data_IF_837161600651
#
_entry.id   IF_837161600651
#
_cell.length_a   1.000
_cell.length_b   1.000
_cell.length_c   1.000
_cell.angle_alpha   90.00
_cell.angle_beta   90.00
_cell.angle_gamma   90.00
#
_symmetry.space_group_name_H-M   'P 1'
#
loop_
_entity.id
_entity.type
_entity.pdbx_description
1 polymer ?
#
# COMPACT_ATOMS: atom_id res chain seq x y z
N UNK A 1 -24.94 17.46 -35.90
CA UNK A 1 -23.80 16.38 -36.10
C UNK A 1 -24.30 15.40 -36.03
N UNK A 2 -24.25 14.22 -37.02
CA UNK A 2 -24.16 13.14 -36.62
C UNK A 2 -23.14 12.53 -36.29
N UNK A 3 -23.65 11.41 -35.01
CA UNK A 3 -22.28 10.13 -34.90
C UNK A 3 -21.70 9.43 -35.73
N UNK A 4 -20.73 9.63 -36.39
CA UNK A 4 -20.21 9.01 -37.59
C UNK A 4 -18.68 7.88 -36.38
N UNK A 5 -19.09 7.34 -35.56
CA UNK A 5 -18.19 6.22 -34.58
C UNK A 5 -19.09 5.01 -34.01
N UNK A 6 -19.62 4.28 -35.17
CA UNK A 6 -20.71 3.18 -34.16
C UNK A 6 -20.39 1.71 -34.83
N UNK A 7 -19.84 1.21 -36.03
CA UNK A 7 -19.62 0.42 -36.86
C UNK A 7 -18.16 -0.51 -36.50
N UNK A 8 -17.13 0.64 -36.58
CA UNK A 8 -15.87 0.11 -36.79
C UNK A 8 -15.12 -0.25 -35.61
N UNK A 9 -15.45 1.22 -34.44
CA UNK A 9 -15.13 1.12 -33.12
C UNK A 9 -15.65 -0.26 -32.09
N UNK A 10 -16.96 -0.49 -32.44
CA UNK A 10 -17.22 -1.58 -31.29
C UNK A 10 -16.33 -2.89 -31.91
N UNK A 11 -15.75 -3.46 -33.54
CA UNK A 11 -15.42 -4.04 -33.84
C UNK A 11 -13.83 -4.02 -33.06
N UNK A 12 -13.17 -2.87 -33.14
CA UNK A 12 -11.66 -2.82 -32.69
C UNK A 12 -11.91 -2.74 -30.82
N UNK A 13 -12.38 -2.90 -30.24
CA UNK A 13 -12.78 -2.76 -28.80
C UNK A 13 -13.19 -3.99 -28.32
N UNK A 14 -13.71 -5.03 -29.39
CA UNK A 14 -13.40 -6.52 -29.05
C UNK A 14 -12.51 -7.46 -29.18
N UNK A 15 -11.84 -6.92 -29.96
CA UNK A 15 -10.60 -7.67 -30.40
C UNK A 15 -9.09 -6.82 -29.45
N UNK A 16 -9.29 -5.90 -28.97
CA UNK A 16 -8.73 -4.99 -27.82
C UNK A 16 -8.81 -6.31 -26.35
N UNK A 17 -10.00 -6.19 -26.15
CA UNK A 17 -10.36 -7.47 -24.99
C UNK A 17 -10.42 -8.29 -25.25
N UNK A 18 -10.13 -9.33 -26.10
CA UNK A 18 -9.78 -10.43 -26.49
C UNK A 18 -8.81 -10.60 -26.27
N UNK A 19 -7.66 -9.53 -26.44
CA UNK A 19 -6.17 -9.38 -26.40
C UNK A 19 -5.82 -9.25 -24.73
N UNK A 20 -6.58 -8.33 -23.74
CA UNK A 20 -6.60 -8.41 -22.53
C UNK A 20 -6.84 -9.34 -21.65
N UNK A 21 -7.86 -10.23 -22.32
CA UNK A 21 -8.64 -11.69 -21.96
C UNK A 21 -7.26 -12.68 -21.83
N UNK A 22 -6.52 -12.65 -23.15
CA UNK A 22 -5.73 -13.17 -23.10
C UNK A 22 -4.40 -13.06 -22.48
N UNK A 23 -3.77 -11.69 -22.14
CA UNK A 23 -2.99 -11.25 -20.99
C UNK A 23 -3.63 -11.46 -19.56
N UNK A 24 -4.34 -11.81 -19.50
CA UNK A 24 -5.24 -11.97 -17.81
C UNK A 24 -5.33 -13.60 -17.85
N UNK A 25 -4.83 -14.09 -18.81
CA UNK A 25 -4.34 -15.57 -18.52
C UNK A 25 -3.08 -15.93 -18.28
N UNK A 26 -2.24 -15.13 -18.27
CA UNK A 26 -0.68 -15.48 -17.98
C UNK A 26 -0.42 -15.82 -16.65
N UNK A 27 0.42 -16.56 -15.61
CA UNK A 27 -0.19 -16.98 -14.48
C UNK A 27 0.35 -15.93 -13.66
N UNK A 28 1.39 -15.40 -14.27
CA UNK A 28 1.63 -13.72 -13.37
C UNK A 28 0.75 -12.87 -13.16
N UNK A 29 -0.48 -12.49 -14.16
CA UNK A 29 -1.51 -11.44 -14.31
C UNK A 29 -2.73 -12.08 -13.10
N UNK A 30 -2.84 -13.39 -13.07
CA UNK A 30 -3.85 -13.91 -12.11
C UNK A 30 -3.84 -13.60 -10.96
N UNK A 31 -3.22 -13.05 -10.00
CA UNK A 31 -3.10 -12.16 -9.06
C UNK A 31 -3.05 -10.84 -9.12
N UNK A 32 -3.67 -10.20 -8.49
CA UNK A 32 -3.66 -8.51 -8.17
C UNK A 32 -2.18 -8.09 -7.98
N UNK A 33 -1.65 -7.16 -8.90
CA UNK A 33 -0.43 -6.82 -8.82
C UNK A 33 -0.06 -6.29 -7.43
N UNK A 34 -1.17 -5.89 -6.77
CA UNK A 34 -0.91 -5.23 -5.33
C UNK A 34 -1.11 -5.78 -4.32
N UNK A 35 -2.30 -6.56 -4.25
CA UNK A 35 -2.47 -7.45 -2.56
C UNK A 35 -2.66 -9.01 -3.01
N UNK A 36 -2.31 -9.17 -4.24
CA UNK A 36 -2.21 -10.77 -4.53
C UNK A 36 -4.15 -11.22 -4.56
N UNK A 37 -4.46 -10.59 -4.61
CA UNK A 37 -6.21 -11.22 -4.51
C UNK A 37 -6.08 -11.94 -6.15
N UNK A 38 -6.93 -12.65 -6.19
CA UNK A 38 -6.91 -13.80 -7.50
C UNK A 38 -7.64 -13.00 -8.53
N UNK A 39 -7.48 -13.05 -9.46
CA UNK A 39 -8.42 -13.07 -10.64
C UNK A 39 -8.74 -11.21 -10.72
N UNK A 40 -7.37 -10.75 -10.90
CA UNK A 40 -7.87 -9.47 -10.96
C UNK A 40 -8.51 -9.16 -12.69
N UNK A 41 -9.49 -8.34 -12.52
CA UNK A 41 -10.47 -7.95 -13.36
C UNK A 41 -10.50 -6.19 -14.02
N UNK A 42 -9.25 -5.33 -13.05
CA UNK A 42 -9.22 -4.27 -13.81
C UNK A 42 -7.71 -3.88 -13.59
N UNK A 43 -6.95 -3.15 -14.50
CA UNK A 43 -5.97 -2.35 -14.71
C UNK A 43 -5.08 -1.21 -14.44
N UNK A 44 -3.93 -0.77 -14.38
CA UNK A 44 -3.39 0.48 -14.26
C UNK A 44 -2.96 0.15 -15.95
N UNK A 45 -3.16 0.96 -16.51
CA UNK A 45 -2.29 1.04 -18.47
C UNK A 45 -1.54 1.62 -18.24
N UNK A 46 -1.13 2.88 -17.81
CA UNK A 46 0.11 3.55 -17.75
C UNK A 46 1.51 2.94 -16.73
N UNK A 47 0.69 1.85 -15.53
CA UNK A 47 1.39 1.27 -14.85
C UNK A 47 2.03 0.03 -15.01
N UNK A 48 0.69 -0.73 -16.18
CA UNK A 48 1.39 -2.10 -16.67
C UNK A 48 0.95 -2.77 -16.00
N UNK A 49 -0.32 -2.64 -14.77
CA UNK A 49 -0.25 -3.80 -13.64
C UNK A 49 -1.82 -4.01 -14.22
N UNK A 50 -2.04 -5.24 -13.63
CA UNK A 50 -3.52 -6.18 -13.51
C UNK A 50 -3.73 -5.87 -12.07
N UNK A 51 -5.05 -5.19 -11.44
CA UNK A 51 -5.63 -5.20 -10.02
C UNK A 51 -6.78 -5.20 -10.15
N UNK A 52 -6.93 -5.76 -8.36
CA UNK A 52 -8.71 -6.23 -8.37
C UNK A 52 -9.27 -5.00 -7.83
N UNK A 53 -10.65 -5.03 -8.06
CA UNK A 53 -12.09 -4.01 -7.81
C UNK A 53 -11.54 -2.68 -6.93
N UNK A 54 -10.83 -3.33 -5.30
CA UNK A 54 -10.87 -2.83 -4.23
C UNK A 54 -9.28 -1.84 -4.57
N UNK A 55 -8.31 -2.49 -4.92
CA UNK A 55 -6.93 -1.82 -5.65
C UNK A 55 -7.53 -0.61 -6.79
N UNK A 56 -7.95 -1.23 -7.61
CA UNK A 56 -8.35 0.05 -8.41
C UNK A 56 -9.24 0.90 -7.92
N UNK A 57 -9.76 0.98 -6.94
CA UNK A 57 -10.77 2.04 -6.06
C UNK A 57 -9.53 2.89 -5.23
N UNK A 58 -8.74 1.95 -4.95
CA UNK A 58 -7.25 2.64 -4.55
C UNK A 58 -6.36 3.75 -5.59
N UNK A 59 -6.24 2.92 -6.51
CA UNK A 59 -5.04 3.86 -7.74
C UNK A 59 -6.21 4.99 -8.09
N UNK A 60 -7.39 4.88 -8.44
CA UNK A 60 -7.92 5.97 -8.46
C UNK A 60 -8.34 7.08 -7.83
N UNK A 61 -7.66 7.25 -6.45
CA UNK A 61 -7.52 8.38 -5.29
C UNK A 61 -6.16 9.08 -5.62
N UNK A 62 -5.34 8.21 -6.46
CA UNK A 62 -3.68 9.00 -6.95
C UNK A 62 -4.10 10.05 -7.40
N UNK A 63 -5.38 9.92 -8.89
CA UNK A 63 -5.43 10.62 -10.25
C UNK A 63 -4.97 9.71 -11.24
N UNK A 64 -5.30 10.80 -12.32
CA UNK A 64 -4.92 10.20 -13.73
C UNK A 64 -3.55 10.27 -14.11
N UNK A 65 -3.04 11.23 -13.82
CA UNK A 65 -1.46 11.73 -14.11
C UNK A 65 -0.60 10.75 -13.26
N UNK A 66 -1.01 9.92 -12.15
CA UNK A 66 -0.20 8.54 -11.69
C UNK A 66 -0.70 7.55 -12.24
N UNK A 67 -1.96 7.20 -12.45
CA UNK A 67 -2.01 6.16 -12.41
C UNK A 67 -3.93 6.12 -13.33
N UNK A 68 -3.74 5.09 -14.30
CA UNK A 68 -4.72 5.13 -15.44
C UNK A 68 -5.72 4.16 -15.47
N UNK A 69 -6.62 3.67 -14.77
CA UNK A 69 -7.43 2.47 -14.22
C UNK A 69 -8.53 2.36 -15.36
N UNK A 70 -8.67 0.60 -15.57
CA UNK A 70 -9.42 0.47 -16.81
C UNK A 70 -10.00 -0.76 -15.76
N UNK A 71 -11.51 -0.97 -16.56
CA UNK A 71 -11.95 -2.38 -16.05
C UNK A 71 -11.65 -2.74 -17.32
N UNK A 72 -11.27 -4.46 -17.07
CA UNK A 72 -10.98 -5.14 -18.25
C UNK A 72 -11.92 -5.49 -19.58
N UNK A 73 -13.48 -5.54 -18.84
CA UNK A 73 -14.51 -5.73 -19.57
C UNK A 73 -15.27 -4.48 -20.01
N UNK A 74 -15.37 -3.88 -18.46
CA UNK A 74 -16.69 -2.51 -18.88
C UNK A 74 -16.01 -1.33 -19.55
N UNK A 75 -14.71 -0.93 -19.49
CA UNK A 75 -14.07 0.37 -20.23
C UNK A 75 -13.97 0.10 -21.40
N UNK A 76 -13.56 0.79 -22.47
CA UNK A 76 -12.93 0.98 -23.78
C UNK A 76 -11.87 0.76 -24.02
N UNK A 77 -11.12 -0.05 -24.99
CA UNK A 77 -9.79 -0.02 -24.88
C UNK A 77 -9.30 0.33 -26.17
N UNK A 78 -8.46 1.44 -26.27
CA UNK A 78 -7.88 2.12 -27.33
C UNK A 78 -6.89 1.51 -27.45
N UNK A 79 -6.58 1.17 -29.27
CA UNK A 79 -5.17 0.51 -29.85
C UNK A 79 -3.79 0.99 -29.50
N UNK A 80 -3.80 2.39 -29.08
CA UNK A 80 -2.70 3.09 -28.45
C UNK A 80 -2.26 2.69 -26.89
N UNK A 81 -3.65 1.98 -26.18
CA UNK A 81 -3.30 1.42 -24.58
C UNK A 81 -2.78 0.34 -24.92
N UNK A 82 -3.62 -0.76 -25.55
CA UNK A 82 -3.30 -2.41 -25.58
C UNK A 82 -1.80 -2.15 -26.40
N UNK A 83 -1.37 -1.42 -27.18
CA UNK A 83 0.13 -1.07 -27.33
C UNK A 83 1.18 -1.01 -26.31
N UNK A 84 1.25 0.12 -25.86
CA UNK A 84 1.85 0.30 -24.35
C UNK A 84 1.63 -0.88 -23.54
N UNK A 85 0.48 -1.57 -23.76
CA UNK A 85 -0.11 -2.41 -22.10
C UNK A 85 0.89 -3.80 -22.47
N UNK A 86 0.28 -4.50 -23.68
CA UNK A 86 0.57 -5.59 -24.23
C UNK A 86 1.84 -6.98 -23.54
N UNK A 87 2.84 -5.78 -23.51
CA UNK A 87 4.25 -5.82 -23.45
C UNK A 87 4.40 -6.16 -21.83
N UNK A 88 3.85 -5.58 -21.06
CA UNK A 88 3.78 -5.38 -19.11
C UNK A 88 2.84 -6.88 -19.31
N UNK A 89 3.39 -6.79 -18.02
CA UNK A 89 3.03 -7.99 -17.03
C UNK A 89 2.75 -8.08 -15.61
N UNK A 90 2.39 -8.24 -14.34
CA UNK A 90 2.12 -8.14 -13.13
C UNK A 90 3.99 -8.16 -12.80
N UNK A 91 4.57 -9.30 -12.91
CA UNK A 91 6.05 -9.70 -12.56
C UNK A 91 6.73 -8.59 -13.35
N UNK A 92 6.76 -8.09 -14.46
CA UNK A 92 7.88 -7.25 -15.18
C UNK A 92 7.18 -5.94 -14.43
N UNK A 93 6.28 -5.70 -13.97
CA UNK A 93 5.99 -4.01 -13.46
C UNK A 93 6.45 -4.65 -11.90
N UNK A 94 6.76 -5.40 -11.32
CA UNK A 94 6.94 -5.83 -10.17
C UNK A 94 8.36 -5.98 -10.32
N UNK A 95 9.56 -6.16 -11.32
CA UNK A 95 10.70 -6.08 -10.88
C UNK A 95 11.10 -4.35 -11.13
N UNK A 96 10.27 -3.90 -12.15
CA UNK A 96 10.88 -2.64 -12.06
C UNK A 96 10.13 -1.67 -10.81
N UNK A 97 8.93 -1.55 -10.15
CA UNK A 97 8.46 -0.50 -9.21
C UNK A 97 8.94 -1.21 -7.96
N UNK A 98 9.21 -2.39 -7.66
CA UNK A 98 9.76 -3.11 -6.47
C UNK A 98 10.98 -3.54 -6.58
N UNK A 99 12.03 -3.17 -7.38
CA UNK A 99 13.44 -3.56 -7.24
C UNK A 99 13.95 -3.45 -6.00
N UNK A 100 13.70 -2.14 -5.24
CA UNK A 100 14.25 -1.58 -4.18
C UNK A 100 13.59 -2.25 -2.93
N UNK A 101 12.44 -3.36 -2.94
CA UNK A 101 11.69 -3.54 -1.84
C UNK A 101 12.67 -4.62 -1.10
N UNK A 102 12.67 -4.17 0.71
CA UNK A 102 13.45 -5.11 1.37
C UNK A 102 12.97 -6.26 1.25
N UNK A 103 13.79 -7.54 1.16
CA UNK A 103 13.91 -8.72 1.11
C UNK A 103 12.71 -9.13 2.27
N UNK A 104 12.67 -8.62 3.47
CA UNK A 104 12.42 -9.08 5.10
C UNK A 104 11.01 -8.07 4.44
N UNK A 105 10.20 -7.03 3.53
CA UNK A 105 9.40 -6.38 3.50
C UNK A 105 8.16 -7.33 3.60
N UNK A 106 7.04 -7.08 4.84
CA UNK A 106 5.69 -7.73 4.59
C UNK A 106 4.95 -7.08 3.41
N UNK A 107 4.37 -7.50 2.57
CA UNK A 107 3.57 -7.01 1.42
C UNK A 107 2.24 -6.98 2.04
N UNK A 108 1.44 -5.60 2.15
CA UNK A 108 -0.21 -6.01 2.17
C UNK A 108 -0.81 -6.74 1.17
N UNK A 109 -1.95 -7.94 1.97
CA UNK A 109 -2.36 -8.55 1.27
C UNK A 109 -3.80 -8.46 1.07
N UNK A 110 -4.63 -8.90 -0.12
CA UNK A 110 -6.16 -8.88 0.19
C UNK A 110 -7.20 -8.94 1.59
N UNK A 111 -6.51 -9.36 2.85
CA UNK A 111 -6.95 -9.32 4.10
C UNK A 111 -6.62 -8.68 5.13
N UNK A 112 -5.57 -7.90 4.41
CA UNK A 112 -5.25 -6.09 5.20
C UNK A 112 -5.96 -4.86 4.67
N UNK A 113 -6.49 -3.91 5.41
CA UNK A 113 -7.18 -3.07 5.40
C UNK A 113 -6.83 -2.00 3.97
N UNK A 114 -7.88 -1.42 3.59
CA UNK A 114 -7.39 -0.44 2.64
C UNK A 114 -6.66 0.70 3.00
N UNK A 115 -6.37 1.27 4.35
CA UNK A 115 -5.79 2.10 4.68
C UNK A 115 -4.19 1.62 4.56
N UNK A 116 -4.15 0.55 4.68
CA UNK A 116 -2.58 -0.52 4.64
C UNK A 116 -2.04 -0.38 2.99
N UNK A 117 -3.14 -0.67 2.14
CA UNK A 117 -2.90 -1.06 0.96
C UNK A 117 -2.62 0.15 0.18
N UNK A 118 -3.40 1.43 0.68
CA UNK A 118 -3.30 2.48 0.08
C UNK A 118 -2.02 3.48 0.43
N UNK A 119 -1.14 3.11 1.67
CA UNK A 119 -0.14 3.62 1.97
C UNK A 119 0.82 3.01 1.46
N UNK A 120 0.74 1.61 0.86
CA UNK A 120 1.66 0.83 0.02
C UNK A 120 1.70 1.51 -1.29
N UNK A 121 0.71 1.53 -1.85
CA UNK A 121 0.74 2.08 -3.25
C UNK A 121 0.61 3.45 -3.73
N UNK A 122 0.74 4.47 -2.67
CA UNK A 122 1.36 5.74 -2.38
C UNK A 122 2.72 5.54 -2.71
N UNK A 123 3.35 5.22 -1.65
CA UNK A 123 4.72 5.25 -1.74
C UNK A 123 5.35 4.38 -2.98
N UNK A 124 4.78 3.34 -3.26
CA UNK A 124 5.14 2.89 -4.29
C UNK A 124 5.41 3.88 -5.44
N UNK A 125 3.93 4.32 -5.73
CA UNK A 125 3.97 5.27 -7.40
C UNK A 125 4.07 6.47 -7.30
N UNK A 126 3.07 7.15 -6.08
CA UNK A 126 3.27 8.79 -5.74
C UNK A 126 4.45 9.19 -5.73
N UNK A 127 5.21 8.28 -4.75
CA UNK A 127 6.90 8.64 -3.94
C UNK A 127 7.82 7.80 -4.72
N UNK A 128 7.80 6.81 -5.53
CA UNK A 128 8.22 6.17 -5.95
C UNK A 128 9.41 5.60 -5.22
N UNK A 129 9.51 5.30 -4.33
CA UNK A 129 10.10 4.48 -2.94
C UNK A 129 10.83 3.41 -3.75
N UNK A 130 10.69 2.73 -4.29
CA UNK A 130 11.36 1.07 -4.41
C UNK A 130 11.71 0.90 -6.23
N UNK A 131 11.62 1.96 -6.75
CA UNK A 131 12.03 2.19 -8.53
C UNK A 131 13.50 1.89 -8.55
N UNK A 132 14.12 1.40 -9.67
CA UNK A 132 15.96 1.41 -9.11
C UNK A 132 16.60 2.56 -9.15
N UNK A 133 17.65 2.47 -8.54
CA UNK A 133 18.36 4.02 -7.96
C UNK A 133 18.52 5.19 -8.88
N UNK A 134 18.46 5.00 -10.19
CA UNK A 134 18.83 5.56 -11.14
C UNK A 134 17.61 6.46 -11.41
N UNK A 135 16.72 6.32 -10.76
CA UNK A 135 15.27 7.46 -11.02
C UNK A 135 15.34 8.58 -10.16
N UNK A 136 15.40 9.86 -11.06
CA UNK A 136 15.52 11.09 -10.10
C UNK A 136 13.99 11.08 -9.38
N UNK A 137 13.86 11.92 -7.89
CA UNK A 137 12.99 12.75 -7.21
C UNK A 137 12.30 11.36 -7.20
N UNK A 138 13.10 9.99 -6.73
CA UNK A 138 12.34 9.16 -5.27
C UNK A 138 12.46 9.20 -4.36
N UNK A 139 11.53 9.37 -3.53
CA UNK A 139 11.00 9.33 -1.87
C UNK A 139 11.32 8.53 -1.42
N UNK A 140 12.84 8.05 -1.09
CA UNK A 140 12.81 6.69 -0.29
C UNK A 140 12.56 6.27 1.01
N UNK A 141 12.01 5.47 1.30
CA UNK A 141 11.60 5.13 2.77
C UNK A 141 13.26 4.07 3.59
N UNK A 142 12.91 5.22 4.81
CA UNK A 142 13.91 4.01 5.61
C UNK A 142 13.22 2.93 6.49
N UNK A 143 13.60 1.88 6.01
CA UNK A 143 12.69 0.89 7.24
C UNK A 143 13.29 0.45 8.56
N UNK A 144 15.22 0.76 8.42
CA UNK A 144 16.13 0.73 9.61
C UNK A 144 15.18 1.39 10.31
N UNK A 145 14.51 3.05 10.44
CA UNK A 145 14.44 3.63 11.44
C UNK A 145 13.48 3.19 12.26
N UNK A 146 14.21 3.11 13.69
CA UNK A 146 13.56 2.09 14.65
C UNK A 146 12.53 3.29 16.13
N UNK A 147 12.77 4.45 15.24
CA UNK A 147 12.37 5.32 16.55
C UNK A 147 11.54 6.90 15.59
N UNK A 148 11.01 7.59 16.24
CA UNK A 148 10.24 9.04 15.73
C UNK A 148 9.25 9.40 16.75
N UNK A 149 8.60 10.61 16.32
CA UNK A 149 7.35 11.23 16.65
C UNK A 149 6.01 10.21 16.13
N UNK A 150 5.11 10.15 17.31
CA UNK A 150 3.75 9.76 16.75
C UNK A 150 2.78 10.29 17.73
N UNK A 151 1.33 10.06 17.36
CA UNK A 151 0.02 10.98 18.31
C UNK A 151 -0.09 9.15 18.54
N UNK A 152 -0.69 9.38 19.57
CA UNK A 152 -0.89 8.22 20.70
C UNK A 152 -2.46 8.69 21.22
N UNK A 153 -3.54 7.80 21.02
CA UNK A 153 -4.39 8.32 22.02
C UNK A 153 -4.71 7.52 23.73
N UNK A 154 -5.21 8.30 24.22
CA UNK A 154 -4.69 7.96 25.82
C UNK A 154 -6.23 6.81 25.93
N UNK A 155 -5.92 5.97 27.05
CA UNK A 155 -7.31 5.74 27.51
C UNK A 155 -8.21 6.10 28.18
N UNK A 156 -7.76 6.46 29.36
CA UNK A 156 -8.40 7.11 30.16
C UNK A 156 -9.14 8.58 30.29
N UNK A 157 -8.11 9.62 29.40
CA UNK A 157 -8.11 10.76 28.90
C UNK A 157 -8.23 10.12 27.53
N UNK A 158 -9.03 10.24 26.81
CA UNK A 158 -9.23 9.86 25.35
C UNK A 158 -9.12 10.88 24.34
N UNK A 159 -7.64 11.55 24.84
CA UNK A 159 -6.99 12.36 23.74
C UNK A 159 -6.04 11.63 23.59
N UNK A 160 -5.57 12.68 22.13
CA UNK A 160 -4.46 11.98 21.55
C UNK A 160 -3.28 13.19 21.89
N UNK A 161 -2.41 12.90 22.59
CA UNK A 161 -0.95 12.85 22.69
C UNK A 161 0.28 12.18 22.04
N UNK A 162 1.00 13.71 21.66
CA UNK A 162 2.15 13.58 21.03
C UNK A 162 3.15 12.78 21.83
N UNK A 163 4.24 11.92 21.02
CA UNK A 163 5.11 10.80 21.92
C UNK A 163 5.92 10.85 20.94
N UNK A 164 7.51 10.79 21.45
CA UNK A 164 8.50 9.93 20.86
C UNK A 164 8.47 8.40 21.07
N UNK A 165 8.27 8.15 20.12
CA UNK A 165 8.33 6.42 20.65
C UNK A 165 9.60 5.56 19.38
N UNK A 166 10.27 4.33 20.37
CA UNK A 166 11.39 3.84 19.53
C UNK A 166 11.00 2.11 19.98
N UNK A 167 11.54 1.62 19.43
CA UNK A 167 11.59 -0.18 19.44
C UNK A 167 12.33 -0.43 20.34
N UNK A 168 12.75 -1.23 21.23
CA UNK A 168 13.69 -1.57 22.12
C UNK A 168 14.13 -3.25 21.50
N UNK A 169 14.79 -3.50 20.81
CA UNK A 169 14.86 -4.89 20.46
C UNK A 169 13.70 -5.06 19.07
N UNK A 170 13.73 -6.08 19.10
CA UNK A 170 12.11 -6.57 18.45
C UNK A 170 11.21 -6.89 19.67
N UNK A 171 11.11 -6.90 20.78
CA UNK A 171 10.50 -7.39 21.89
C UNK A 171 9.55 -6.06 22.17
N UNK A 172 9.57 -4.84 22.42
CA UNK A 172 8.58 -4.07 22.20
C UNK A 172 8.77 -2.15 21.73
N UNK A 173 7.53 -1.74 22.37
CA UNK A 173 7.70 -0.17 21.69
C UNK A 173 8.08 0.80 23.06
N UNK A 174 8.63 1.55 23.24
CA UNK A 174 8.43 2.68 24.60
C UNK A 174 8.11 3.69 23.71
N UNK A 175 7.39 4.44 24.68
CA UNK A 175 7.02 5.90 24.60
C UNK A 175 7.27 6.95 25.07
N UNK A 176 7.72 8.13 25.23
CA UNK A 176 8.10 8.91 26.26
C UNK A 176 7.72 10.59 25.78
N UNK A 177 7.16 11.12 26.36
CA UNK A 177 6.60 13.03 26.20
C UNK A 177 7.83 13.35 24.80
N UNK A 178 9.38 13.57 25.48
CA UNK A 178 9.66 14.24 24.38
C UNK A 178 11.13 12.80 24.21
N UNK A 179 12.14 13.28 23.02
CA UNK A 179 12.91 12.48 22.77
C UNK A 179 14.21 12.63 23.80
N UNK A 180 14.82 13.37 24.27
CA UNK A 180 15.68 13.56 25.07
C UNK A 180 15.03 12.90 26.61
N UNK A 181 13.96 12.29 26.47
CA UNK A 181 13.16 11.90 28.33
C UNK A 181 14.32 10.44 28.55
N UNK A 182 14.71 9.97 29.28
CA UNK A 182 15.71 9.08 29.82
C UNK A 182 14.25 8.03 30.23
N UNK A 183 13.01 8.31 30.81
CA UNK A 183 11.86 7.32 31.48
C UNK A 183 10.80 7.59 30.13
N UNK A 184 10.61 6.05 30.07
CA UNK A 184 9.36 6.35 29.35
C UNK A 184 8.03 6.21 30.09
N UNK A 185 7.33 7.27 29.24
CA UNK A 185 5.80 6.84 29.90
C UNK A 185 5.07 5.79 29.56
N UNK A 186 5.75 4.90 28.85
CA UNK A 186 4.90 3.64 28.71
C UNK A 186 5.29 2.30 28.00
N UNK A 187 5.23 1.27 27.57
CA UNK A 187 5.82 0.23 26.58
C UNK A 187 4.13 -0.70 26.07
N UNK A 188 4.32 -0.74 24.24
CA UNK A 188 4.22 -2.03 24.09
C UNK A 188 4.26 -3.20 23.94
N UNK A 189 4.69 -4.12 24.58
CA UNK A 189 4.91 -5.65 24.17
C UNK A 189 4.63 -6.05 22.91
N UNK A 190 5.54 -6.31 21.75
CA UNK A 190 5.54 -6.55 20.19
C UNK A 190 4.95 -8.48 20.38
N UNK A 191 5.32 -9.00 21.66
CA UNK A 191 4.76 -11.18 22.05
C UNK A 191 3.31 -10.73 21.54
N UNK A 192 2.85 -11.89 20.83
CA UNK A 192 1.73 -12.09 20.59
C UNK A 192 0.59 -10.92 20.23
N UNK A 193 1.38 -10.15 19.39
CA UNK A 193 0.14 -9.17 19.08
C UNK A 193 -0.72 -9.77 18.06
N UNK A 194 -2.15 -9.23 18.10
CA UNK A 194 -2.96 -9.76 17.04
C UNK A 194 -2.77 -8.83 16.08
N UNK A 195 -4.04 -8.08 15.71
CA UNK A 195 -3.96 -7.17 14.98
C UNK A 195 -2.74 -5.68 14.98
N UNK A 196 -2.46 -5.50 13.60
CA UNK A 196 -1.38 -4.52 13.59
C UNK A 196 -1.95 -3.99 11.92
N UNK A 197 -2.72 -2.97 11.97
CA UNK A 197 -3.12 -2.88 10.32
C UNK A 197 -3.53 -1.17 11.07
N UNK A 198 -3.54 -0.88 9.63
CA UNK A 198 -4.42 0.55 9.60
C UNK A 198 -5.43 0.88 9.47
N UNK A 199 -6.10 1.51 10.17
CA UNK A 199 -7.67 2.09 10.74
C UNK A 199 -8.20 2.98 10.11
N UNK A 200 -9.37 3.19 9.92
CA UNK A 200 -9.99 4.57 9.40
C UNK A 200 -9.85 5.68 10.45
N UNK A 201 -9.76 6.94 9.79
CA UNK A 201 -9.61 8.25 10.01
C UNK A 201 -10.73 7.88 11.91
N UNK A 202 -9.87 8.62 12.76
CA UNK A 202 -10.19 8.56 13.87
C UNK A 202 -10.01 9.85 14.38
N UNK A 203 -11.56 10.81 14.88
CA UNK A 203 -11.39 11.86 15.56
C UNK A 203 -10.54 13.01 14.90
N UNK A 204 -10.69 13.14 13.42
CA UNK A 204 -10.23 14.03 12.86
C UNK A 204 -8.72 13.70 12.14
N UNK A 205 -8.52 12.34 13.13
CA UNK A 205 -7.20 12.05 12.67
C UNK A 205 -7.04 10.95 11.74
N UNK A 206 -5.91 11.39 10.62
CA UNK A 206 -5.50 10.46 9.74
C UNK A 206 -4.19 9.65 9.79
N UNK A 207 -4.00 8.90 9.24
CA UNK A 207 -3.10 7.97 9.26
C UNK A 207 -2.73 7.21 10.54
N UNK A 208 -3.78 6.21 11.04
CA UNK A 208 -4.15 5.91 11.67
C UNK A 208 -3.56 4.37 11.60
N UNK A 209 -3.23 3.50 13.10
CA UNK A 209 -2.83 2.33 12.83
C UNK A 209 -3.24 2.05 14.35
N UNK A 210 -3.48 0.35 14.64
CA UNK A 210 -3.72 -0.03 16.07
C UNK A 210 -2.51 -0.79 16.05
N UNK A 211 -2.37 -1.22 16.82
CA UNK A 211 -1.34 -2.59 17.85
C UNK A 211 -2.44 -3.00 18.48
N UNK A 212 -2.63 -4.64 18.15
CA UNK A 212 -3.37 -5.06 19.30
C UNK A 212 -2.53 -5.91 20.36
N UNK A 213 -2.58 -6.02 21.22
CA UNK A 213 -1.63 -6.55 22.18
C UNK A 213 -2.85 -7.23 23.03
N UNK A 214 -2.44 -8.68 23.73
CA UNK A 214 -3.48 -9.29 24.69
C UNK A 214 -3.80 -8.37 25.56
N UNK A 215 -2.79 -7.51 26.49
CA UNK A 215 -3.12 -6.50 27.41
C UNK A 215 -4.55 -5.46 27.13
N UNK A 216 -4.39 -4.75 25.83
CA UNK A 216 -5.27 -3.57 25.53
C UNK A 216 -4.77 -3.89 23.81
N UNK A 217 -5.64 -2.87 23.30
CA UNK A 217 -5.62 -1.95 21.86
C UNK A 217 -4.97 -0.99 22.15
N UNK A 218 -3.76 -0.37 21.45
CA UNK A 218 -3.19 0.80 21.30
C UNK A 218 -3.61 1.68 20.06
N UNK A 219 -4.04 2.67 20.26
CA UNK A 219 -4.40 3.69 18.92
C UNK A 219 -3.39 4.67 18.35
N UNK A 220 -2.68 4.78 17.32
CA UNK A 220 -1.71 5.41 16.87
C UNK A 220 -1.84 6.21 15.43
N UNK A 221 -1.36 7.69 15.26
CA UNK A 221 -1.78 8.29 14.33
C UNK A 221 -0.22 8.91 13.86
N UNK A 222 -0.08 9.13 12.29
CA UNK A 222 1.47 9.29 12.01
C UNK A 222 0.83 10.59 11.52
N UNK A 223 2.32 11.23 10.75
CA UNK A 223 2.35 12.47 10.30
C UNK A 223 1.53 12.19 8.82
N UNK A 224 2.13 10.98 8.26
CA UNK A 224 1.87 10.53 6.48
C UNK A 224 1.92 9.09 6.22
N UNK A 225 1.52 8.94 5.07
CA UNK A 225 1.74 7.45 4.53
C UNK A 225 2.66 6.90 4.43
N UNK A 226 3.98 7.38 4.59
CA UNK A 226 4.89 6.88 4.77
C UNK A 226 5.25 6.37 6.25
N UNK A 227 5.43 7.48 6.80
CA UNK A 227 5.27 7.07 8.50
C UNK A 227 4.52 5.57 8.81
N UNK A 228 3.37 5.91 8.19
CA UNK A 228 2.18 4.56 8.41
C UNK A 228 2.65 3.26 7.92
N UNK A 229 2.84 2.93 6.62
CA UNK A 229 3.81 1.91 5.94
C UNK A 229 5.26 1.87 7.31
N UNK A 230 5.75 2.50 7.06
CA UNK A 230 6.98 2.49 8.34
C UNK A 230 6.53 1.83 9.58
N UNK A 231 6.18 2.07 10.16
CA UNK A 231 5.31 1.66 11.50
C UNK A 231 5.05 0.55 11.87
N UNK A 232 3.86 0.45 10.67
CA UNK A 232 2.73 -1.17 10.29
C UNK A 232 3.82 -1.92 9.85
N UNK A 233 5.00 -1.71 9.00
CA UNK A 233 5.76 -2.76 8.42
C UNK A 233 6.75 -3.51 9.69
N UNK A 234 7.28 -2.23 9.79
CA UNK A 234 8.66 -2.33 11.34
C UNK A 234 7.64 -3.29 12.23
N UNK A 235 6.80 -2.99 12.94
CA UNK A 235 5.96 -3.35 13.80
C UNK A 235 5.53 -4.72 14.11
N UNK A 236 5.12 -5.28 12.63
CA UNK A 236 4.49 -6.56 12.41
C UNK A 236 5.89 -7.25 12.03
N UNK A 237 7.54 -6.91 11.39
CA UNK A 237 8.07 -7.76 11.46
C UNK A 237 8.82 -7.98 12.76
N UNK A 238 8.97 -7.24 13.85
CA UNK A 238 9.61 -7.40 15.26
C UNK A 238 8.25 -8.16 15.77
N UNK A 239 6.83 -8.10 15.31
CA UNK A 239 6.20 -8.88 16.48
C UNK A 239 6.35 -10.58 15.69
N UNK A 240 6.74 -10.85 14.32
CA UNK A 240 6.56 -11.72 13.65
C UNK A 240 7.71 -12.44 14.19
N UNK A 241 8.81 -12.03 14.40
CA UNK A 241 10.34 -12.21 15.37
C UNK A 241 10.03 -12.94 16.44
N UNK A 242 8.86 -12.46 17.01
CA UNK A 242 8.79 -12.84 18.55
C UNK A 242 7.95 -14.14 18.55
N UNK A 243 7.12 -14.29 17.11
CA UNK A 243 6.45 -15.37 17.54
C UNK A 243 7.10 -16.76 17.67
N UNK A 244 7.07 -17.78 18.41
CA UNK A 244 7.56 -19.14 18.57
C UNK A 244 7.98 -19.93 17.39
#
# INVERSE_FOLDING_TARGET
MPMTSSINDINIDTVNKEIIRGLLKLPENQFCGECGMIEPQWASVNLGIFICLSCAGLHRRLGTHISRVKSCELDNWLKSEIEAFKETTNLKAKEYWESLVPSDFIRPTYADSNGLKEAWIRCKYEDKAFVPEDVPGAKRLNFSKREGYVYKKGIIVKNWKRRFMKFIGDDRLEYFKNEQDKTPCGSISLHDCGQIDSIQELEGRTFCFIISTPKRRYLISCDNYQQLLIWIINTRLSSKRNSP
#
